data_IF_118123446540
#
_entry.id   IF_118123446540
#
_cell.length_a   1.000
_cell.length_b   1.000
_cell.length_c   1.000
_cell.angle_alpha   90.00
_cell.angle_beta   90.00
_cell.angle_gamma   90.00
#
_symmetry.space_group_name_H-M   'P 1'
#
loop_
_entity.id
_entity.type
_entity.pdbx_description
1 polymer ?
#
# COMPACT_ATOMS: atom_id res chain seq x y z
N UNK A 1 7.33 -8.29 -13.57
CA UNK A 1 6.16 -7.55 -13.35
C UNK A 1 4.71 -8.11 -13.29
N UNK A 2 4.17 -8.28 -11.85
CA UNK A 2 3.10 -8.35 -11.88
C UNK A 2 2.11 -7.70 -11.06
N UNK A 3 0.57 -7.95 -11.00
CA UNK A 3 -0.23 -7.19 -10.72
C UNK A 3 -1.04 -7.80 -10.02
N UNK A 4 -1.25 -6.94 -8.77
CA UNK A 4 -2.15 -7.58 -7.42
C UNK A 4 -3.64 -7.87 -7.56
N UNK A 5 -4.32 -7.12 -8.41
CA UNK A 5 -5.72 -7.03 -8.54
C UNK A 5 -5.74 -8.98 -9.21
N UNK A 6 -5.02 -9.45 -10.48
CA UNK A 6 -5.07 -10.35 -10.82
C UNK A 6 -4.90 -11.99 -9.89
N UNK A 7 -4.40 -11.56 -8.63
CA UNK A 7 -3.85 -12.49 -7.26
C UNK A 7 -5.50 -12.30 -6.33
N UNK A 8 -5.59 -11.43 -6.26
CA UNK A 8 -6.60 -10.96 -5.60
C UNK A 8 -7.55 -12.16 -5.60
N UNK A 9 -8.45 -13.10 -4.67
CA UNK A 9 -9.81 -13.91 -5.23
C UNK A 9 -9.35 -15.16 -6.03
N UNK A 10 -8.00 -15.38 -6.33
CA UNK A 10 -7.34 -16.78 -7.57
C UNK A 10 -7.12 -17.70 -6.22
N UNK A 11 -7.90 -18.83 -6.97
CA UNK A 11 -7.83 -19.85 -5.98
C UNK A 11 -6.53 -20.09 -6.08
N UNK A 12 -6.56 -20.81 -4.32
CA UNK A 12 -5.56 -21.75 -3.78
C UNK A 12 -5.49 -22.75 -3.80
N UNK A 13 -4.62 -23.92 -4.23
CA UNK A 13 -4.49 -25.12 -3.98
C UNK A 13 -3.30 -25.83 -3.46
N UNK A 14 -3.48 -26.90 -3.02
CA UNK A 14 -2.43 -28.01 -2.20
C UNK A 14 -1.59 -28.50 -3.48
N UNK A 15 -0.41 -28.97 -2.95
CA UNK A 15 0.55 -29.20 -4.09
C UNK A 15 -0.09 -30.71 -4.23
N UNK A 16 -1.33 -31.75 -3.44
CA UNK A 16 -2.08 -32.88 -3.72
C UNK A 16 -2.72 -32.37 -5.33
N UNK A 17 -3.19 -31.06 -5.47
CA UNK A 17 -4.36 -30.31 -6.35
C UNK A 17 -5.73 -30.07 -5.80
N UNK A 18 -5.60 -30.55 -4.64
CA UNK A 18 -6.98 -30.05 -4.02
C UNK A 18 -7.26 -28.36 -3.80
N UNK A 19 -8.30 -28.21 -3.90
CA UNK A 19 -8.49 -26.70 -3.54
C UNK A 19 -8.81 -26.06 -1.88
N UNK A 20 -7.95 -25.79 -1.77
CA UNK A 20 -8.15 -25.01 0.01
C UNK A 20 -8.66 -23.98 0.14
N UNK A 21 -8.80 -23.14 -0.83
CA UNK A 21 -9.47 -21.26 -0.58
C UNK A 21 -8.89 -20.57 -1.98
N UNK A 22 -8.60 -19.54 -1.53
CA UNK A 22 -8.40 -18.46 -2.27
C UNK A 22 -7.85 -17.17 -1.74
N UNK A 23 -7.30 -16.12 -2.40
CA UNK A 23 -6.68 -15.14 -1.79
C UNK A 23 -7.04 -14.49 -1.07
N UNK A 24 -7.38 -13.39 0.13
CA UNK A 24 -7.83 -12.50 0.74
C UNK A 24 -7.44 -11.09 0.36
N UNK A 25 -5.79 -11.18 0.72
CA UNK A 25 -4.63 -9.84 0.77
C UNK A 25 -3.75 -10.79 0.65
N UNK A 26 -1.98 -9.99 0.58
CA UNK A 26 -1.29 -10.14 0.77
C UNK A 26 -0.29 -9.31 2.15
N UNK A 27 0.10 -9.37 2.86
CA UNK A 27 1.03 -9.33 3.42
C UNK A 27 2.45 -8.83 3.26
N UNK A 28 2.99 -7.44 3.46
CA UNK A 28 4.46 -7.14 3.27
C UNK A 28 4.84 -6.73 4.29
N UNK A 29 6.36 -7.03 4.27
CA UNK A 29 7.19 -6.84 5.65
C UNK A 29 8.03 -5.57 4.84
N UNK A 30 8.89 -4.62 5.61
CA UNK A 30 9.85 -3.32 5.21
C UNK A 30 8.89 -2.12 4.38
N UNK A 31 9.16 -0.71 4.55
CA UNK A 31 8.58 -0.16 3.65
C UNK A 31 9.46 0.61 2.54
N UNK A 32 10.40 0.91 2.82
CA UNK A 32 11.27 1.26 1.85
C UNK A 32 11.63 0.29 0.66
N UNK A 33 11.25 -1.18 0.53
CA UNK A 33 11.51 -2.06 -0.25
C UNK A 33 10.32 -3.10 0.69
N UNK A 34 8.95 -3.10 0.26
CA UNK A 34 8.04 -4.16 0.66
C UNK A 34 8.60 -5.50 0.46
N UNK A 35 8.78 -6.10 1.18
CA UNK A 35 8.74 -7.96 0.17
C UNK A 35 7.70 -8.30 1.00
N UNK A 36 6.95 -8.94 -0.22
CA UNK A 36 6.09 -10.07 0.65
C UNK A 36 6.01 -11.09 1.28
N UNK A 37 5.49 -11.02 2.85
CA UNK A 37 5.65 -12.09 3.71
C UNK A 37 5.04 -13.05 3.87
N UNK A 38 3.55 -12.96 3.61
CA UNK A 38 2.51 -13.83 3.68
C UNK A 38 1.70 -13.53 2.77
N UNK A 39 0.67 -14.49 2.18
CA UNK A 39 -0.63 -14.08 1.52
C UNK A 39 -1.56 -14.73 2.71
N UNK A 40 -2.82 -13.63 2.79
CA UNK A 40 -3.95 -13.96 3.74
C UNK A 40 -4.47 -14.59 2.63
N UNK A 41 -5.04 -16.28 2.91
CA UNK A 41 -5.85 -16.80 2.77
C UNK A 41 -7.36 -16.63 2.99
N UNK A 42 -8.60 -16.98 2.68
CA UNK A 42 -9.81 -16.99 3.18
C UNK A 42 -10.17 -18.16 2.69
N UNK A 43 -10.66 -19.25 3.63
CA UNK A 43 -11.30 -20.74 3.70
C UNK A 43 -12.48 -21.05 4.36
N UNK A 44 -13.72 -21.10 4.54
CA UNK A 44 -14.50 -21.70 5.05
C UNK A 44 -14.80 -20.75 6.01
N UNK A 45 -15.14 -19.62 5.27
CA UNK A 45 -15.41 -18.05 6.05
C UNK A 45 -14.60 -17.45 7.02
N UNK A 46 -13.33 -18.35 7.35
CA UNK A 46 -12.18 -17.69 7.80
C UNK A 46 -11.06 -17.16 7.23
N UNK A 47 -10.26 -16.47 7.74
CA UNK A 47 -8.97 -15.64 7.30
C UNK A 47 -7.91 -16.87 8.21
N UNK A 48 -7.27 -17.05 7.08
CA UNK A 48 -5.59 -17.57 7.49
C UNK A 48 -4.93 -17.17 6.89
N UNK A 49 -3.44 -17.20 7.68
CA UNK A 49 -1.92 -16.43 7.52
C UNK A 49 -1.47 -17.78 6.50
N UNK A 50 -1.23 -17.49 5.52
CA UNK A 50 -0.05 -18.87 4.61
C UNK A 50 1.36 -17.83 4.78
N UNK A 51 1.88 -17.51 5.05
CA UNK A 51 3.99 -17.51 4.68
C UNK A 51 4.51 -18.02 3.54
N UNK A 52 5.50 -16.77 3.12
CA UNK A 52 5.99 -17.29 1.83
C UNK A 52 6.47 -18.21 1.78
N UNK A 53 6.98 -19.16 2.67
CA UNK A 53 7.75 -20.24 2.77
C UNK A 53 6.96 -21.35 2.38
N UNK A 54 5.70 -21.42 2.63
CA UNK A 54 4.87 -22.46 2.61
C UNK A 54 4.18 -22.40 0.62
N UNK A 55 4.48 -21.17 0.08
CA UNK A 55 4.14 -20.76 -1.18
C UNK A 55 5.17 -21.68 -2.40
N UNK A 56 4.75 -23.00 -2.45
CA UNK A 56 5.99 -23.48 -3.70
C UNK A 56 5.85 -23.72 -4.77
N UNK A 57 4.46 -22.67 -5.67
CA UNK A 57 4.25 -21.88 -6.89
C UNK A 57 3.65 -20.98 -6.84
N UNK A 58 3.93 -19.92 -7.19
CA UNK A 58 2.77 -18.54 -8.15
C UNK A 58 2.77 -18.02 -8.85
N UNK A 59 1.76 -18.84 -9.61
CA UNK A 59 1.37 -18.67 -11.13
C UNK A 59 0.51 -18.01 -11.46
N UNK A 60 0.38 -17.66 -12.87
CA UNK A 60 -0.51 -16.72 -13.29
C UNK A 60 -1.80 -16.61 -13.15
N UNK A 61 -2.56 -17.48 -12.09
CA UNK A 61 -4.33 -17.53 -12.11
C UNK A 61 -3.99 -18.10 -10.82
N UNK A 62 -2.91 -18.76 -9.93
CA UNK A 62 -3.13 -20.03 -8.92
C UNK A 62 -1.93 -19.68 -8.05
N UNK A 63 -2.50 -20.36 -7.15
CA UNK A 63 -1.28 -20.43 -6.19
C UNK A 63 -1.68 -21.62 -5.60
N UNK A 64 0.00 -22.35 -5.32
CA UNK A 64 -0.04 -24.02 -4.83
C UNK A 64 0.66 -23.21 -3.54
N UNK A 65 0.37 -23.93 -2.53
CA UNK A 65 0.86 -24.24 -0.56
C UNK A 65 0.98 -25.60 -1.01
N UNK A 66 2.33 -25.71 0.20
CA UNK A 66 2.49 -27.26 0.68
C UNK A 66 1.34 -27.99 1.65
N UNK A 67 1.52 -29.13 1.19
CA UNK A 67 0.65 -29.86 2.20
C UNK A 67 1.48 -30.36 3.05
N UNK A 68 2.51 -29.96 3.65
CA UNK A 68 3.94 -29.83 5.05
C UNK A 68 3.51 -29.48 6.17
N UNK A 69 2.66 -28.20 6.08
CA UNK A 69 2.34 -27.66 7.04
C UNK A 69 1.43 -26.89 6.38
N UNK A 70 0.27 -26.69 7.87
CA UNK A 70 -0.90 -26.08 7.79
C UNK A 70 -1.14 -24.55 7.82
N UNK A 71 -1.91 -23.97 7.24
CA UNK A 71 -1.75 -22.08 7.08
C UNK A 71 -2.17 -22.17 9.05
N UNK A 72 -2.03 -20.74 8.87
CA UNK A 72 -2.40 -20.52 10.71
C UNK A 72 -3.68 -19.65 10.55
N UNK A 73 -4.37 -20.36 11.37
CA UNK A 73 -5.81 -20.10 11.49
C UNK A 73 -5.99 -18.14 11.67
N UNK A 74 -6.37 -17.02 11.55
CA UNK A 74 -6.13 -15.57 12.03
C UNK A 74 -8.08 -15.60 12.87
N UNK A 75 -7.54 -15.71 14.38
CA UNK A 75 -8.93 -15.39 15.07
C UNK A 75 -9.34 -14.11 14.67
N UNK A 76 -10.71 -13.33 14.80
CA UNK A 76 -11.29 -12.18 14.21
C UNK A 76 -10.48 -10.75 14.09
N UNK A 77 -9.04 -10.74 15.28
CA UNK A 77 -8.44 -9.62 15.55
C UNK A 77 -6.91 -9.38 15.21
N UNK A 78 -6.18 -10.46 14.54
CA UNK A 78 -4.53 -10.52 14.34
C UNK A 78 -4.40 -9.62 13.05
N UNK A 79 -5.16 -9.28 12.16
CA UNK A 79 -4.80 -8.08 11.04
C UNK A 79 -4.32 -7.15 11.80
N UNK A 80 -5.30 -6.53 12.83
CA UNK A 80 -4.36 -5.27 13.97
C UNK A 80 -3.09 -4.93 14.54
N UNK A 81 -2.73 -6.56 14.58
CA UNK A 81 -1.42 -7.25 15.29
C UNK A 81 -0.52 -7.29 14.45
N UNK A 82 -0.39 -6.83 13.22
CA UNK A 82 0.44 -6.88 12.48
C UNK A 82 1.92 -6.48 12.93
N UNK A 83 2.51 -7.09 12.91
CA UNK A 83 4.51 -6.44 13.14
C UNK A 83 4.89 -5.17 12.75
N UNK A 84 5.52 -4.52 13.64
CA UNK A 84 5.60 -3.06 13.75
C UNK A 84 5.87 -2.65 12.20
N UNK A 85 6.48 -3.41 11.54
CA UNK A 85 6.91 -3.62 9.64
C UNK A 85 5.96 -4.14 8.92
N UNK A 86 4.51 -4.23 9.17
CA UNK A 86 4.29 -4.88 7.96
C UNK A 86 2.81 -4.30 8.04
N UNK A 87 2.09 -4.63 6.89
CA UNK A 87 1.15 -3.72 6.20
C UNK A 87 0.22 -4.98 5.04
N UNK A 88 -0.61 -4.27 4.72
CA UNK A 88 -1.59 -5.04 3.76
C UNK A 88 -1.95 -4.66 2.43
N UNK A 89 -1.23 -5.42 1.29
CA UNK A 89 -1.34 -4.48 0.18
C UNK A 89 -2.67 -4.21 -0.39
N UNK A 90 -3.87 -4.93 -0.14
CA UNK A 90 -5.44 -4.36 -0.21
C UNK A 90 -5.84 -3.67 0.48
N UNK A 91 -5.66 -3.75 1.65
CA UNK A 91 -6.14 -3.41 2.65
C UNK A 91 -5.52 -1.19 2.95
N UNK A 92 -4.44 -1.71 2.41
CA UNK A 92 -3.28 -0.05 3.15
C UNK A 92 -3.08 0.56 2.03
N UNK A 93 -2.85 -0.03 1.12
CA UNK A 93 -2.21 0.67 -0.60
C UNK A 93 -3.53 0.30 -1.77
N UNK A 94 -4.33 -1.01 -1.80
CA UNK A 94 -5.18 -1.03 -3.36
C UNK A 94 -6.35 0.39 -2.73
N UNK A 95 -6.72 1.07 -4.02
CA UNK A 95 -7.82 1.94 -3.97
C UNK A 95 -7.72 2.84 -2.46
N UNK A 96 -6.42 2.94 -2.43
CA UNK A 96 -6.20 4.35 -1.19
C UNK A 96 -5.99 5.17 -2.29
N UNK A 97 -5.79 6.68 -1.18
CA UNK A 97 -4.55 7.70 -2.08
C UNK A 97 -3.15 7.85 -1.75
N UNK A 98 -2.37 8.00 -2.92
CA UNK A 98 -1.08 8.34 -2.59
C UNK A 98 -0.56 9.87 -3.00
N UNK A 99 0.80 10.15 -2.51
CA UNK A 99 0.95 11.60 -3.11
C UNK A 99 2.12 11.01 -3.81
N UNK A 100 2.32 11.17 -4.99
CA UNK A 100 3.33 11.34 -6.24
C UNK A 100 3.82 11.91 -6.15
N UNK A 101 5.39 12.12 -5.30
CA UNK A 101 6.38 13.13 -4.62
C UNK A 101 6.89 13.61 -6.18
N UNK A 102 7.73 13.16 -7.11
CA UNK A 102 8.14 13.06 -7.89
C UNK A 102 6.95 14.33 -9.03
N UNK A 103 6.06 13.53 -9.21
CA UNK A 103 4.49 14.36 -10.03
C UNK A 103 4.33 15.15 -9.69
N UNK A 104 3.84 15.93 -8.28
CA UNK A 104 3.54 16.30 -7.35
C UNK A 104 2.35 16.56 -7.20
N UNK A 105 1.52 15.47 -7.14
CA UNK A 105 0.56 15.08 -7.38
C UNK A 105 -0.23 14.37 -6.37
N UNK A 106 -1.91 14.19 -5.62
CA UNK A 106 -2.52 12.92 -5.14
C UNK A 106 -2.75 12.57 -6.44
N UNK A 107 -2.77 10.89 -6.41
CA UNK A 107 -3.32 10.06 -7.10
C UNK A 107 -4.33 8.97 -5.91
N UNK A 108 -4.54 8.18 -6.90
CA UNK A 108 -5.47 6.56 -6.29
C UNK A 108 -4.35 5.84 -6.95
N UNK A 109 -4.81 4.22 -5.99
CA UNK A 109 -3.86 3.61 -6.52
C UNK A 109 -4.61 2.34 -7.17
N UNK A 110 -4.63 2.21 -8.45
CA UNK A 110 -5.34 1.46 -10.02
C UNK A 110 -5.35 -0.19 -8.96
N UNK A 111 -3.67 -0.72 -9.02
CA UNK A 111 -3.28 -1.81 -8.62
C UNK A 111 -1.71 -1.37 -7.63
N UNK A 112 -1.06 -2.35 -6.98
CA UNK A 112 -0.16 -2.67 -6.86
C UNK A 112 0.42 -3.71 -7.82
N UNK A 113 2.20 -3.03 -8.72
CA UNK A 113 2.87 -3.96 -8.88
C UNK A 113 4.35 -4.91 -7.85
N UNK A 114 4.33 -6.28 -8.24
CA UNK A 114 5.32 -6.61 -7.99
C UNK A 114 6.27 -7.17 -8.79
N UNK A 115 7.35 -6.95 -8.66
CA UNK A 115 8.30 -8.31 -9.05
C UNK A 115 9.08 -9.38 -8.56
N UNK A 116 9.42 -10.13 -9.10
CA UNK A 116 10.87 -11.16 -8.15
C UNK A 116 11.22 -10.30 -7.76
N UNK A 117 12.03 -10.47 -6.58
CA UNK A 117 12.95 -10.28 -5.91
C UNK A 117 14.23 -11.69 -5.76
N UNK A 118 15.17 -11.26 -4.95
CA UNK A 118 16.14 -12.32 -4.57
C UNK A 118 15.34 -13.31 -4.11
N UNK A 119 15.94 -14.92 -4.32
CA UNK A 119 15.84 -15.91 -4.03
C UNK A 119 13.90 -16.24 -4.42
N UNK A 120 13.68 -15.83 -4.90
CA UNK A 120 12.03 -15.96 -5.66
C UNK A 120 10.81 -15.88 -4.50
N UNK A 121 10.88 -14.39 -3.77
CA UNK A 121 10.69 -13.68 -3.36
C UNK A 121 9.76 -12.55 -3.76
N UNK A 122 8.70 -11.82 -3.83
CA UNK A 122 8.04 -10.61 -4.52
C UNK A 122 8.43 -9.73 -3.56
N UNK A 123 8.64 -8.67 -4.33
CA UNK A 123 8.40 -7.17 -4.21
C UNK A 123 7.90 -6.35 -4.52
N UNK A 124 7.57 -5.22 -3.96
CA UNK A 124 6.70 -3.66 -4.47
C UNK A 124 7.47 -2.97 -4.95
N UNK A 125 7.40 -2.87 -6.43
CA UNK A 125 8.09 -2.20 -7.23
C UNK A 125 7.69 -0.69 -7.71
N UNK A 126 6.65 -0.86 -7.23
CA UNK A 126 5.35 0.63 -7.56
C UNK A 126 3.95 0.15 -7.89
N UNK A 127 3.16 1.54 -8.36
CA UNK A 127 1.66 1.02 -8.45
C UNK A 127 1.34 1.88 -9.81
N UNK A 128 0.09 1.11 -10.22
CA UNK A 128 -0.53 1.84 -11.42
C UNK A 128 -1.62 2.38 -11.00
N UNK A 129 -1.66 3.88 -11.03
CA UNK A 129 -2.48 5.21 -10.70
C UNK A 129 -3.19 5.52 -12.55
N UNK A 130 -3.41 4.79 -13.37
CA UNK A 130 -3.91 5.44 -13.99
C UNK A 130 -5.14 5.33 -13.80
N UNK A 131 -5.95 5.93 -15.06
CA UNK A 131 -7.98 6.20 -14.86
C UNK A 131 -8.41 5.33 -15.36
N UNK A 132 -8.01 4.06 -15.64
CA UNK A 132 -8.73 2.70 -16.01
C UNK A 132 -9.47 1.87 -15.07
N UNK A 133 -9.40 2.03 -13.62
CA UNK A 133 -10.16 1.49 -12.70
C UNK A 133 -10.77 2.68 -12.38
N UNK A 134 -11.49 3.88 -12.51
CA UNK A 134 -12.20 4.41 -12.87
C UNK A 134 -13.31 4.42 -14.20
N UNK A 135 -12.72 4.49 -15.05
CA UNK A 135 -13.65 4.21 -16.64
C UNK A 135 -14.10 2.32 -16.28
N UNK A 136 -13.40 1.38 -15.63
CA UNK A 136 -14.11 0.08 -15.48
C UNK A 136 -15.49 0.30 -14.68
N UNK A 137 -15.27 0.91 -13.63
CA UNK A 137 -16.38 1.07 -12.82
C UNK A 137 -17.97 2.20 -13.22
N UNK A 138 -16.86 3.06 -14.27
CA UNK A 138 -18.82 3.53 -15.17
C UNK A 138 -19.30 2.60 -15.99
N UNK A 139 -18.57 1.24 -16.19
CA UNK A 139 -19.10 0.40 -17.09
C UNK A 139 -18.59 0.90 -18.83
N UNK A 140 -17.66 1.36 -18.67
CA UNK A 140 -16.48 1.69 -20.15
C UNK A 140 -15.62 1.08 -20.22
N UNK A 141 -15.66 -0.37 -19.76
CA UNK A 141 -14.35 -1.24 -19.87
C UNK A 141 -13.67 -1.44 -21.31
N UNK A 142 -14.60 -1.37 -22.07
CA UNK A 142 -13.38 -0.98 -23.90
C UNK A 142 -12.96 -0.06 -24.02
N UNK A 143 -12.83 1.52 -22.84
CA UNK A 143 -12.18 2.30 -22.67
C UNK A 143 -10.99 2.65 -22.39
N UNK A 144 -11.23 1.74 -21.07
CA UNK A 144 -10.51 1.21 -19.54
C UNK A 144 -9.23 0.36 -20.62
N UNK A 145 -9.64 -0.37 -21.48
CA UNK A 145 -8.14 -1.39 -22.44
C UNK A 145 -6.81 -0.58 -23.06
N UNK A 146 -7.95 0.60 -23.48
CA UNK A 146 -6.79 1.55 -24.17
C UNK A 146 -6.03 2.76 -23.26
N UNK A 147 -6.40 2.65 -22.14
CA UNK A 147 -5.85 3.47 -21.18
C UNK A 147 -4.24 3.09 -21.06
N UNK A 148 -3.06 3.41 -21.67
CA UNK A 148 -2.05 3.40 -20.99
C UNK A 148 -1.69 3.18 -19.88
N UNK A 149 -1.06 2.20 -18.95
CA UNK A 149 -0.59 2.25 -17.40
C UNK A 149 -0.16 3.56 -17.23
N UNK A 150 -0.33 4.08 -15.94
CA UNK A 150 0.56 5.24 -15.19
C UNK A 150 0.94 4.74 -13.82
N UNK A 151 2.33 4.35 -14.41
CA UNK A 151 3.37 3.44 -13.17
C UNK A 151 4.09 4.75 -12.03
N UNK A 152 4.25 4.67 -11.30
CA UNK A 152 4.63 5.31 -10.19
C UNK A 152 5.60 4.65 -9.70
N UNK A 153 7.02 4.98 -9.26
CA UNK A 153 7.79 3.68 -8.50
C UNK A 153 7.22 3.78 -7.25
N UNK A 154 7.47 2.78 -6.11
CA UNK A 154 7.72 3.05 -4.51
C UNK A 154 8.26 3.40 -4.26
N UNK A 155 9.68 4.17 -4.53
CA UNK A 155 10.44 4.85 -3.87
C UNK A 155 9.89 6.23 -4.14
N UNK A 156 8.74 6.51 -5.09
CA UNK A 156 8.37 8.02 -5.28
C UNK A 156 6.88 8.28 -4.68
N UNK A 157 6.67 7.56 -4.09
CA UNK A 157 5.67 7.67 -3.28
C UNK A 157 4.93 7.72 -1.88
N UNK A 158 4.53 8.81 -1.22
CA UNK A 158 4.14 8.73 0.40
C UNK A 158 2.49 8.05 0.12
N UNK A 159 2.40 7.36 1.03
CA UNK A 159 1.40 7.10 1.19
C UNK A 159 -0.04 7.46 2.38
N UNK A 160 -0.81 7.65 1.64
CA UNK A 160 -2.21 8.50 2.84
C UNK A 160 -3.20 7.72 3.92
N UNK A 161 -2.74 6.12 3.26
CA UNK A 161 -3.46 5.32 4.53
C UNK A 161 -2.74 5.32 5.85
N UNK A 162 -3.92 5.46 7.15
CA UNK A 162 -3.14 5.59 8.54
C UNK A 162 -2.22 4.59 8.53
N UNK A 163 -1.97 3.72 8.28
CA UNK A 163 -1.37 2.29 8.60
C UNK A 163 0.32 2.41 7.72
N UNK A 164 0.41 2.99 6.62
CA UNK A 164 1.39 3.02 5.30
C UNK A 164 2.20 4.56 5.69
N UNK A 165 1.65 5.60 6.07
CA UNK A 165 2.08 7.08 6.77
C UNK A 165 2.53 7.09 8.44
N UNK A 166 2.28 5.89 8.86
CA UNK A 166 2.50 5.57 10.05
C UNK A 166 4.69 5.02 9.47
N UNK A 167 4.39 4.12 9.20
CA UNK A 167 5.20 3.10 8.95
C UNK A 167 5.88 3.73 8.24
N UNK A 168 6.10 4.92 7.36
CA UNK A 168 6.93 5.47 6.15
C UNK A 168 7.23 6.93 7.48
N UNK A 169 6.67 7.24 8.31
CA UNK A 169 7.71 8.21 9.16
C UNK A 169 8.52 7.59 10.43
N UNK A 170 8.31 5.92 10.70
CA UNK A 170 8.94 5.09 11.73
C UNK A 170 10.22 4.79 10.62
N UNK A 171 10.60 4.50 9.17
CA UNK A 171 11.80 4.12 8.58
C UNK A 171 12.14 5.06 8.10
N UNK A 172 14.01 4.85 8.96
CA UNK A 172 14.34 6.07 8.25
C UNK A 172 15.00 6.21 7.17
N UNK A 173 14.97 5.20 5.89
CA UNK A 173 15.24 5.07 5.02
C UNK A 173 13.63 5.53 3.99
N UNK A 174 12.88 5.94 4.65
CA UNK A 174 11.61 6.11 3.85
C UNK A 174 12.08 7.30 3.18
N UNK A 175 11.28 7.95 1.99
CA UNK A 175 11.03 8.55 0.85
C UNK A 175 11.42 10.08 1.86
N UNK A 176 10.02 10.75 2.61
CA UNK A 176 10.04 11.46 3.72
C UNK A 176 11.28 12.06 4.13
N UNK A 177 12.03 11.17 5.04
CA UNK A 177 13.31 11.44 5.39
C UNK A 177 14.65 12.08 4.25
N UNK A 178 14.33 11.54 3.20
CA UNK A 178 15.56 11.82 2.45
C UNK A 178 14.83 12.71 0.96
N UNK A 179 13.98 13.48 0.96
CA UNK A 179 13.15 14.77 0.36
C UNK A 179 14.74 15.62 1.14
N UNK A 180 14.61 16.72 -0.15
CA UNK A 180 15.34 18.27 -0.13
C UNK A 180 14.17 18.94 0.36
N UNK A 181 14.62 20.07 1.24
CA UNK A 181 13.29 20.97 1.56
C UNK A 181 12.35 21.06 0.23
N UNK A 182 12.90 21.77 -0.86
CA UNK A 182 11.95 21.77 -1.71
C UNK A 182 10.73 21.04 -2.04
N UNK A 183 11.14 19.41 -2.15
CA UNK A 183 10.16 18.40 -2.25
C UNK A 183 9.14 18.09 -0.67
N UNK A 184 10.06 18.39 0.00
CA UNK A 184 9.36 18.28 1.42
C UNK A 184 8.01 19.92 1.54
N UNK A 185 8.58 20.66 0.56
CA UNK A 185 7.00 22.07 0.54
C UNK A 185 6.09 21.44 -0.16
N UNK A 186 6.16 20.55 -1.33
CA UNK A 186 5.42 20.03 -2.02
C UNK A 186 4.70 18.91 -1.60
N UNK A 187 5.60 18.14 -0.73
CA UNK A 187 4.73 16.57 -0.13
C UNK A 187 3.57 17.53 0.97
N UNK A 188 3.94 18.55 1.55
CA UNK A 188 3.59 19.00 2.54
C UNK A 188 2.66 20.14 2.18
N UNK A 189 2.25 20.39 1.08
CA UNK A 189 1.34 20.85 0.56
C UNK A 189 0.23 20.72 0.02
N UNK A 190 0.52 18.86 -0.01
CA UNK A 190 -0.91 18.48 -0.50
C UNK A 190 -1.56 17.24 0.15
N UNK A 191 -0.59 16.93 1.38
CA UNK A 191 -0.83 15.81 2.63
C UNK A 191 -1.57 16.99 3.43
N UNK A 192 -2.48 16.07 4.14
CA UNK A 192 -3.57 16.25 5.41
C UNK A 192 -3.24 17.34 6.44
N UNK A 193 -3.33 18.08 6.92
CA UNK A 193 -2.63 19.16 8.08
C UNK A 193 -2.20 18.21 9.27
N UNK A 194 -2.67 17.65 10.00
CA UNK A 194 -2.21 16.98 10.42
C UNK A 194 -1.05 15.84 10.63
N UNK A 195 -1.66 15.00 9.11
CA UNK A 195 -0.72 14.34 8.47
C UNK A 195 0.95 15.52 8.66
N UNK A 196 0.47 15.99 7.82
CA UNK A 196 1.28 17.61 7.62
C UNK A 196 2.46 17.79 8.78
N UNK A 197 2.07 18.05 9.58
CA UNK A 197 2.81 17.89 11.08
C UNK A 197 3.59 16.97 11.49
N UNK A 198 2.66 15.55 11.55
CA UNK A 198 3.17 14.40 12.14
C UNK A 198 4.62 13.94 10.92
N UNK A 199 4.61 14.35 9.87
CA UNK A 199 5.84 14.56 9.20
C UNK A 199 7.11 15.40 9.31
N UNK A 200 6.80 16.75 10.07
CA UNK A 200 7.42 18.10 10.50
C UNK A 200 7.98 17.41 11.68
N UNK A 201 7.36 16.64 12.58
CA UNK A 201 7.89 16.15 13.78
C UNK A 201 8.67 15.36 14.12
N UNK A 202 9.50 14.73 12.71
CA UNK A 202 10.12 13.67 12.49
C UNK A 202 11.40 14.60 11.25
N UNK A 203 11.12 15.57 10.81
CA UNK A 203 12.51 16.19 10.50
C UNK A 203 13.28 17.12 11.44
N UNK A 204 14.70 17.07 11.02
CA UNK A 204 15.57 18.11 11.70
C UNK A 204 15.05 19.28 12.06
N UNK A 205 15.71 20.23 12.62
CA UNK A 205 15.49 21.78 12.93
C UNK A 205 15.95 22.45 11.58
N UNK A 206 17.00 22.68 10.63
CA UNK A 206 17.66 22.75 9.68
C UNK A 206 16.06 22.60 8.61
N UNK A 207 16.33 21.43 8.16
CA UNK A 207 15.04 20.93 7.12
C UNK A 207 13.39 21.79 7.67
N UNK A 208 13.20 21.66 9.15
CA UNK A 208 12.06 22.32 9.46
C UNK A 208 11.92 23.75 8.86
N UNK A 209 12.77 24.87 9.48
CA UNK A 209 13.34 26.20 9.11
C UNK A 209 12.68 26.11 7.93
N UNK A 210 13.63 25.62 6.90
CA UNK A 210 13.35 26.27 5.48
C UNK A 210 12.71 25.54 5.08
N UNK A 211 11.66 24.34 5.40
CA UNK A 211 10.36 24.56 4.55
C UNK A 211 9.31 25.58 5.62
N UNK A 212 8.86 25.94 6.79
CA UNK A 212 8.36 26.62 7.36
C UNK A 212 8.63 27.95 7.10
N UNK A 213 9.57 28.72 5.60
CA UNK A 213 10.18 29.59 5.70
C UNK A 213 9.35 30.44 4.18
N UNK A 214 8.37 28.79 4.06
CA UNK A 214 7.00 29.65 2.93
C UNK A 214 5.77 29.98 4.23
N UNK A 215 5.43 31.42 3.45
CA UNK A 215 4.20 31.56 4.44
C UNK A 215 2.94 31.34 4.13
N UNK A 216 3.12 30.69 2.87
CA UNK A 216 1.55 30.07 2.59
C UNK A 216 1.68 28.42 3.03
N UNK A 217 2.56 27.83 3.71
CA UNK A 217 2.39 26.25 3.93
C UNK A 217 2.52 26.68 5.82
N UNK A 218 3.01 27.41 6.02
CA UNK A 218 2.73 28.31 7.69
C UNK A 218 1.46 27.99 7.78
N UNK A 219 1.14 29.30 7.44
CA UNK A 219 -0.28 29.76 7.25
C UNK A 219 -1.23 28.20 7.23
N UNK A 220 -0.92 27.51 6.17
CA UNK A 220 -2.18 26.38 6.21
C UNK A 220 -2.14 25.07 7.09
N UNK A 221 -0.69 25.68 7.60
CA UNK A 221 -0.60 24.45 9.00
C UNK A 221 -0.80 25.47 10.45
N UNK A 222 -0.87 26.46 10.63
CA UNK A 222 -1.77 26.83 11.47
C UNK A 222 -3.56 26.88 11.24
N UNK A 223 -4.10 27.37 10.30
CA UNK A 223 -5.35 26.90 10.43
C UNK A 223 -5.37 25.84 10.13
N UNK A 224 -5.33 24.75 10.02
CA UNK A 224 -5.70 23.11 10.04
C UNK A 224 -5.72 22.16 11.04
N UNK A 225 -4.95 23.52 12.17
CA UNK A 225 -5.63 22.90 13.58
C UNK A 225 -7.22 23.08 14.26
N UNK A 226 -7.66 24.01 13.28
CA UNK A 226 -9.20 24.68 14.27
C UNK A 226 -9.99 23.55 13.15
N UNK A 227 -10.27 22.76 12.13
CA UNK A 227 -10.74 21.64 11.51
C UNK A 227 -10.30 20.64 12.29
N UNK A 228 -11.37 19.56 12.75
CA UNK A 228 -11.83 18.69 13.01
C UNK A 228 -12.13 18.12 11.97
N UNK A 229 -11.47 17.52 11.15
CA UNK A 229 -12.25 16.71 9.65
C UNK A 229 -12.31 15.05 10.88
N UNK A 230 -13.53 14.45 10.16
CA UNK A 230 -14.14 13.26 9.94
C UNK A 230 -13.33 12.73 8.92
N UNK A 231 -12.41 11.54 9.11
CA UNK A 231 -11.79 10.72 8.41
C UNK A 231 -13.16 10.06 7.57
N UNK A 232 -13.42 10.29 6.51
CA UNK A 232 -14.73 9.23 5.71
C UNK A 232 -14.24 8.56 6.19
N UNK A 233 -15.12 7.27 6.62
CA UNK A 233 -14.73 5.79 6.55
C UNK A 233 -14.79 5.33 5.37
N UNK A 234 -14.35 4.21 4.97
CA UNK A 234 -14.60 3.27 3.77
C UNK A 234 -15.60 3.13 4.16
N UNK A 235 -16.84 2.90 2.95
CA UNK A 235 -18.26 2.69 3.08
C UNK A 235 -18.36 1.09 3.08
N UNK A 236 -18.32 0.57 4.63
CA UNK A 236 -18.93 -0.58 4.51
C UNK A 236 -20.56 -0.54 4.30
N UNK A 237 -20.57 -1.45 3.65
CA UNK A 237 -22.51 -1.88 3.34
C UNK A 237 -22.26 -3.56 3.13
N UNK A 238 -23.30 -4.04 3.88
CA UNK A 238 -23.09 -5.25 3.91
C UNK A 238 -23.51 -6.65 3.11
#
# INVERSE_FOLDING_TARGET
MLELNRYLGAPIHRSDGQLWGKVEDVVVTGVSHPIVHALIGRADHRLWLITWDQVERFERTSIVISTSVEPIALEARPLEELQQAQFLLKRDVLDTQIIDVAGTRVARVSDVLLDHAHAGQLEVVGVDVGVASVLARLGLHRLGRKVPQKVVRWSDIHLTSDRGHELQLADENALVHTLNAAALKHLLAVVPAPDARQILDHLDDQTTQAVLADPTLARRLVLGSRRRFTRLQPWHRP
#
